data_IF_035719234633
#
_entry.id   IF_035719234633
#
_cell.length_a   1.000
_cell.length_b   1.000
_cell.length_c   1.000
_cell.angle_alpha   90.00
_cell.angle_beta   90.00
_cell.angle_gamma   90.00
#
_symmetry.space_group_name_H-M   'P 1'
#
loop_
_entity.id
_entity.type
_entity.pdbx_description
1 polymer ?
#
# COMPACT_ATOMS: atom_id res chain seq x y z
N UNK A 1 63.77 23.54 28.46
CA UNK A 1 63.20 23.33 27.47
C UNK A 1 63.18 21.52 26.63
N UNK A 2 63.05 20.90 26.78
CA UNK A 2 61.80 20.30 27.19
C UNK A 2 61.30 18.68 27.89
N UNK A 3 60.83 18.78 28.75
CA UNK A 3 60.05 17.38 29.67
C UNK A 3 59.13 17.37 29.57
N UNK A 4 58.43 16.61 29.09
CA UNK A 4 56.77 16.42 28.98
C UNK A 4 56.55 15.42 28.43
N UNK A 5 56.42 14.20 29.40
CA UNK A 5 55.40 13.19 29.42
C UNK A 5 54.79 12.24 28.13
N UNK A 6 55.81 10.82 28.02
CA UNK A 6 55.04 9.08 27.80
C UNK A 6 54.45 9.28 29.06
N UNK A 7 52.73 8.85 29.30
CA UNK A 7 51.89 8.79 30.41
C UNK A 7 50.70 7.20 29.41
N UNK A 8 50.98 6.43 29.84
CA UNK A 8 50.76 4.90 30.36
C UNK A 8 48.97 4.90 30.14
N UNK A 9 48.53 4.56 29.50
CA UNK A 9 47.37 4.04 30.40
C UNK A 9 45.86 4.49 30.65
N UNK A 10 45.17 3.95 29.78
CA UNK A 10 43.84 2.87 29.83
C UNK A 10 42.66 3.77 30.87
N UNK A 11 41.79 4.34 30.01
CA UNK A 11 39.88 3.56 30.41
C UNK A 11 38.95 3.88 29.63
N UNK A 12 38.00 2.47 29.72
CA UNK A 12 37.11 2.40 28.33
C UNK A 12 36.25 3.89 28.34
N UNK A 13 35.61 4.39 27.45
CA UNK A 13 33.97 4.60 27.02
C UNK A 13 33.68 4.15 26.01
N UNK A 14 32.48 3.33 26.38
CA UNK A 14 31.85 2.36 25.76
C UNK A 14 31.28 2.82 24.00
N UNK A 15 31.77 1.68 23.11
CA UNK A 15 30.84 2.17 21.76
C UNK A 15 29.60 2.06 22.52
N UNK A 16 28.51 1.99 22.36
CA UNK A 16 26.93 1.46 22.10
C UNK A 16 27.15 0.37 20.87
N UNK A 17 27.18 -0.39 21.81
CA UNK A 17 26.76 -2.16 21.19
C UNK A 17 25.19 -1.90 20.19
N UNK A 18 25.51 -2.72 19.10
CA UNK A 18 24.50 -3.45 18.64
C UNK A 18 23.12 -3.55 18.77
N UNK A 19 22.26 -2.78 17.83
CA UNK A 19 20.75 -1.70 18.01
C UNK A 19 19.90 -3.41 17.82
N UNK A 20 20.04 -4.23 18.78
CA UNK A 20 18.85 -5.22 19.12
C UNK A 20 18.45 -6.15 18.09
N UNK A 21 19.13 -6.88 17.76
CA UNK A 21 18.30 -8.53 17.24
C UNK A 21 17.90 -9.15 17.79
N UNK A 22 17.38 -8.93 18.91
CA UNK A 22 16.28 -9.76 19.81
C UNK A 22 15.29 -10.20 19.05
N UNK A 23 15.01 -11.67 19.63
CA UNK A 23 13.90 -12.16 18.63
C UNK A 23 12.31 -11.54 18.66
N UNK A 24 12.30 -11.09 20.00
CA UNK A 24 10.70 -10.37 20.69
C UNK A 24 10.77 -9.00 19.72
N UNK A 25 11.70 -8.32 19.55
CA UNK A 25 12.00 -6.89 19.07
C UNK A 25 11.34 -7.35 16.74
N UNK A 26 11.90 -8.55 16.73
CA UNK A 26 11.42 -8.41 15.11
C UNK A 26 9.78 -9.31 15.16
N UNK A 27 9.61 -9.77 16.25
CA UNK A 27 8.42 -10.51 16.41
C UNK A 27 7.11 -9.35 16.73
N UNK A 28 7.80 -8.31 17.26
CA UNK A 28 6.60 -6.95 17.46
C UNK A 28 6.91 -5.94 16.15
N UNK A 29 8.07 -5.78 15.71
CA UNK A 29 8.26 -5.10 14.29
C UNK A 29 7.20 -6.17 13.21
N UNK A 30 7.31 -6.87 13.32
CA UNK A 30 6.44 -7.73 12.14
C UNK A 30 4.72 -8.22 12.84
N UNK A 31 4.78 -7.81 14.06
CA UNK A 31 2.93 -7.61 13.98
C UNK A 31 2.84 -6.19 14.44
N UNK A 32 3.24 -5.30 14.18
CA UNK A 32 3.30 -3.87 14.21
C UNK A 32 3.05 -3.44 12.60
N UNK A 33 3.36 -4.05 12.05
CA UNK A 33 3.59 -3.92 10.08
C UNK A 33 2.11 -4.46 9.66
N UNK A 34 1.93 -5.97 10.28
CA UNK A 34 0.94 -6.90 10.15
C UNK A 34 -0.56 -6.09 10.34
N UNK A 35 -0.15 -5.30 11.46
CA UNK A 35 -1.78 -4.19 12.35
C UNK A 35 -1.41 -2.92 11.70
N UNK A 36 -0.36 -2.49 10.94
CA UNK A 36 -1.24 -1.30 9.83
C UNK A 36 -1.23 -1.61 8.68
N UNK A 37 -0.90 -2.67 8.01
CA UNK A 37 -1.36 -3.47 6.99
C UNK A 37 -2.82 -3.74 7.14
N UNK A 38 -3.29 -4.60 8.14
CA UNK A 38 -4.77 -4.54 8.36
C UNK A 38 -5.71 -3.52 8.34
N UNK A 39 -4.91 -2.39 9.42
CA UNK A 39 -5.95 -1.19 8.95
C UNK A 39 -6.22 -0.28 7.83
N UNK A 40 -4.92 -0.63 7.15
CA UNK A 40 -5.16 0.07 5.41
C UNK A 40 -5.99 -0.58 4.91
N UNK A 41 -5.88 -2.23 4.48
CA UNK A 41 -6.55 -2.91 4.33
C UNK A 41 -8.02 -2.65 4.69
N UNK A 42 -8.96 -2.50 5.68
CA UNK A 42 -9.91 -2.48 6.08
C UNK A 42 -10.39 -1.04 5.67
N UNK A 43 -9.89 0.03 6.03
CA UNK A 43 -10.17 1.32 5.46
C UNK A 43 -9.94 1.47 3.46
N UNK A 44 -9.08 0.95 3.13
CA UNK A 44 -9.39 0.40 1.35
C UNK A 44 -10.00 -0.26 1.37
N UNK A 45 -10.83 -1.36 1.75
CA UNK A 45 -11.45 -2.47 1.22
C UNK A 45 -13.16 -2.17 0.46
N UNK A 46 -13.81 -1.12 0.93
CA UNK A 46 -14.51 -0.84 -0.15
C UNK A 46 -14.49 0.00 -1.34
N UNK A 47 -13.42 0.37 -1.63
CA UNK A 47 -12.20 0.88 -2.94
C UNK A 47 -11.48 -0.09 -3.43
N UNK A 48 -11.09 -1.16 -2.57
CA UNK A 48 -10.73 -2.17 -3.28
C UNK A 48 -11.35 -2.67 -3.73
N UNK A 49 -12.48 -3.20 -3.67
CA UNK A 49 -13.91 -3.53 -4.37
C UNK A 49 -14.22 -3.33 -5.53
N UNK A 50 -14.78 -1.75 -5.23
CA UNK A 50 -15.05 -1.15 -6.97
C UNK A 50 -13.89 -1.10 -7.44
N UNK A 51 -12.50 -1.04 -7.70
CA UNK A 51 -11.54 -1.30 -8.79
C UNK A 51 -11.30 -2.99 -8.88
N UNK A 52 -11.63 -3.69 -8.58
CA UNK A 52 -11.31 -4.94 -8.50
C UNK A 52 -12.56 -5.36 -9.62
N UNK A 53 -13.87 -4.83 -9.44
CA UNK A 53 -15.08 -5.11 -9.96
C UNK A 53 -14.99 -4.68 -11.01
N UNK A 54 -14.73 -3.12 -11.43
CA UNK A 54 -14.57 -2.41 -12.32
C UNK A 54 -13.39 -2.07 -13.77
N UNK A 55 -12.02 -2.01 -13.04
CA UNK A 55 -11.43 -1.74 -14.03
C UNK A 55 -10.25 -2.76 -14.20
N UNK A 56 -10.07 -3.39 -13.25
CA UNK A 56 -9.00 -4.42 -12.68
C UNK A 56 -8.70 -5.31 -13.36
N UNK A 57 -9.92 -6.38 -13.76
CA UNK A 57 -9.86 -7.33 -15.00
C UNK A 57 -9.16 -7.15 -16.43
N UNK A 58 -9.93 -5.87 -16.80
CA UNK A 58 -9.62 -5.21 -18.46
C UNK A 58 -8.04 -4.54 -18.00
N UNK A 59 -7.77 -4.21 -17.37
CA UNK A 59 -6.25 -3.33 -17.16
C UNK A 59 -4.92 -4.74 -17.01
N UNK A 60 -5.48 -5.79 -16.14
CA UNK A 60 -4.37 -6.72 -15.90
C UNK A 60 -4.48 -7.72 -17.63
N UNK A 61 -5.55 -7.25 -18.54
CA UNK A 61 -5.38 -8.19 -19.61
C UNK A 61 -4.16 -7.06 -20.72
N UNK A 62 -4.58 -5.88 -20.27
CA UNK A 62 -4.40 -4.71 -21.27
C UNK A 62 -2.87 -4.78 -21.06
N UNK A 63 -2.28 -4.73 -19.22
CA UNK A 63 -0.80 -4.76 -19.33
C UNK A 63 -0.20 -6.09 -20.18
N UNK A 64 -1.24 -7.42 -19.95
CA UNK A 64 -0.40 -8.81 -20.02
C UNK A 64 0.04 -8.24 -22.01
N UNK A 65 -1.18 -7.58 -22.50
CA UNK A 65 -0.83 -7.69 -23.92
C UNK A 65 0.41 -6.55 -24.46
N UNK A 66 -0.02 -5.36 -23.75
CA UNK A 66 1.43 -4.45 -23.09
C UNK A 66 2.70 -5.47 -23.65
N UNK A 67 2.59 -6.07 -22.36
CA UNK A 67 4.10 -6.54 -22.32
C UNK A 67 4.56 -7.64 -23.24
N UNK A 68 3.84 -7.56 -24.33
CA UNK A 68 3.70 -9.11 -25.42
C UNK A 68 3.99 -8.17 -26.35
N UNK A 69 3.34 -7.05 -27.31
CA UNK A 69 3.43 -6.53 -28.01
C UNK A 69 5.19 -4.96 -28.29
N UNK A 70 4.90 -5.00 -26.69
CA UNK A 70 6.02 -3.97 -26.64
C UNK A 70 5.80 -2.71 -27.72
N UNK A 71 5.01 -1.85 -27.62
CA UNK A 71 4.56 -1.06 -28.59
C UNK A 71 6.02 0.37 -28.47
N UNK A 72 5.82 1.62 -29.12
CA UNK A 72 6.56 2.26 -29.21
C UNK A 72 5.85 3.65 -27.93
N UNK A 73 4.87 3.25 -27.98
CA UNK A 73 4.00 4.09 -27.66
C UNK A 73 3.12 3.61 -25.98
N UNK A 74 3.26 2.74 -25.23
CA UNK A 74 2.98 1.78 -24.22
C UNK A 74 1.65 2.40 -23.85
N UNK A 75 1.80 3.73 -23.41
CA UNK A 75 0.47 4.35 -22.57
C UNK A 75 -1.00 4.22 -23.78
N UNK A 76 -0.51 4.88 -25.21
CA UNK A 76 -1.47 5.00 -26.29
C UNK A 76 -2.48 3.70 -26.65
N UNK A 77 -1.25 2.63 -26.68
CA UNK A 77 -1.50 1.22 -26.86
C UNK A 77 -2.45 1.12 -25.61
N UNK A 78 -2.23 0.78 -24.05
CA UNK A 78 -2.52 0.79 -23.05
C UNK A 78 -4.39 0.79 -23.03
N UNK A 79 -4.21 2.75 -23.40
CA UNK A 79 -5.41 3.62 -23.37
C UNK A 79 -6.86 2.88 -24.65
N UNK A 80 -6.21 2.57 -25.86
CA UNK A 80 -7.06 2.33 -26.84
C UNK A 80 -7.77 0.71 -26.47
N UNK A 81 -6.30 -0.15 -25.89
CA UNK A 81 -7.07 -1.87 -25.30
C UNK A 81 -7.95 -1.78 -24.45
N UNK A 82 -7.83 -0.81 -23.36
CA UNK A 82 -9.16 -0.22 -22.51
C UNK A 82 -10.29 -0.10 -23.01
N UNK A 83 -10.49 0.98 -23.61
CA UNK A 83 -11.36 1.45 -24.62
C UNK A 83 -12.14 0.15 -25.54
N UNK A 84 -11.44 -0.26 -26.30
CA UNK A 84 -11.91 -1.29 -27.04
C UNK A 84 -12.36 -2.64 -26.87
N UNK A 85 -11.85 -3.05 -25.54
CA UNK A 85 -12.15 -4.11 -24.46
C UNK A 85 -12.98 -3.71 -23.26
N UNK A 86 -13.30 -2.55 -23.48
CA UNK A 86 -14.31 -1.94 -21.86
C UNK A 86 -15.95 -3.04 -22.29
N UNK A 87 -16.13 -3.64 -21.13
CA UNK A 87 -17.36 -4.07 -21.20
C UNK A 87 -18.83 -3.36 -20.78
N UNK A 88 -18.46 -2.33 -20.59
CA UNK A 88 -19.98 -1.45 -20.53
C UNK A 88 -19.41 -0.39 -21.70
N UNK A 89 -19.95 -0.36 -22.52
CA UNK A 89 -19.33 0.78 -23.42
C UNK A 89 -20.43 2.39 -23.34
N UNK A 90 -21.92 1.93 -22.79
CA UNK A 90 -22.42 3.10 -22.53
C UNK A 90 -23.02 3.39 -21.00
N UNK A 91 -22.19 3.21 -19.96
CA UNK A 91 -22.71 2.88 -18.52
C UNK A 91 -23.11 4.61 -18.41
N UNK A 92 -24.13 4.83 -18.38
CA UNK A 92 -24.86 6.22 -17.99
C UNK A 92 -24.32 6.60 -16.35
N UNK A 93 -23.67 7.30 -15.57
CA UNK A 93 -23.29 7.37 -14.30
C UNK A 93 -24.51 7.04 -13.33
N UNK A 94 -24.49 5.47 -12.45
CA UNK A 94 -25.29 5.33 -11.35
C UNK A 94 -24.63 6.33 -10.30
N UNK A 95 -25.91 7.49 -9.60
CA UNK A 95 -25.35 8.14 -8.76
C UNK A 95 -25.46 7.01 -7.23
N UNK A 96 -23.86 7.05 -7.10
CA UNK A 96 -23.21 6.08 -5.87
C UNK A 96 -24.60 6.88 -4.76
N UNK A 97 -25.04 5.72 -4.34
CA UNK A 97 -25.58 5.76 -3.07
C UNK A 97 -24.77 5.42 -2.04
N UNK A 98 -24.03 6.59 -1.77
CA UNK A 98 -22.71 6.73 0.03
C UNK A 98 -24.07 7.12 0.44
N UNK A 99 -24.33 6.80 1.53
CA UNK A 99 -24.55 6.45 2.93
C UNK A 99 -25.61 7.15 3.56
N UNK A 100 -26.95 6.31 3.80
CA UNK A 100 -28.02 6.78 4.97
C UNK A 100 -28.06 5.67 5.94
N UNK A 101 -27.66 5.40 6.54
CA UNK A 101 -27.68 4.39 7.84
C UNK A 101 -28.14 5.44 8.52
N UNK A 102 -29.85 5.64 8.26
CA UNK A 102 -30.64 6.15 9.45
C UNK A 102 -31.12 5.09 9.92
N UNK A 103 -30.63 4.92 11.42
CA UNK A 103 -31.05 4.66 12.28
C UNK A 103 -32.43 4.73 13.25
N UNK A 104 -33.01 3.78 13.47
CA UNK A 104 -34.16 4.09 14.36
C UNK A 104 -34.96 5.16 15.17
N UNK A 105 -36.30 4.94 14.45
CA UNK A 105 -37.40 5.59 15.40
C UNK A 105 -38.57 4.59 15.19
N UNK A 106 -38.94 4.40 16.71
CA UNK A 106 -39.68 3.57 17.69
C UNK A 106 -40.61 4.48 18.02
N UNK A 107 -42.05 4.43 17.20
CA UNK A 107 -42.79 5.23 17.96
C UNK A 107 -44.11 4.18 16.74
N UNK A 108 -45.18 3.38 17.83
CA UNK A 108 -46.03 4.23 18.75
C UNK A 108 -47.40 4.20 18.30
N UNK A 109 -48.30 3.58 17.36
CA UNK A 109 -49.72 3.26 18.06
C UNK A 109 -50.37 1.46 17.62
#
# INVERSE_FOLDING_TARGET
MADATDSTAQAAAALPAVAATTPEAVKAAEKAAVGVHKKINLAAAPIRTYLEATVVPVMMQGMQALCKERPENPVEFLAYYLLSHNPQPNTKPVPQANGSGDAEMKEGS
#
